data_IF_874904741410
#
_entry.id   IF_874904741410
#
_cell.length_a   1.000
_cell.length_b   1.000
_cell.length_c   1.000
_cell.angle_alpha   90.00
_cell.angle_beta   90.00
_cell.angle_gamma   90.00
#
_symmetry.space_group_name_H-M   'P 1'
#
loop_
_entity.id
_entity.type
_entity.pdbx_description
1 polymer ?
#
# COMPACT_ATOMS: atom_id res chain seq x y z
N UNK A 1 -50.93 23.80 -36.54
CA UNK A 1 -49.28 24.18 -36.74
C UNK A 1 -48.53 23.31 -35.32
N UNK A 2 -48.57 22.05 -35.07
CA UNK A 2 -48.35 21.42 -34.17
C UNK A 2 -46.57 20.99 -33.98
N UNK A 3 -45.53 22.03 -33.34
CA UNK A 3 -44.46 21.79 -32.88
C UNK A 3 -44.35 20.40 -31.62
N UNK A 4 -43.45 19.22 -32.61
CA UNK A 4 -43.11 18.52 -31.63
C UNK A 4 -41.54 18.74 -30.98
N UNK A 5 -41.70 19.05 -29.72
CA UNK A 5 -40.24 19.84 -29.47
C UNK A 5 -39.60 18.17 -28.96
N UNK A 6 -38.31 18.22 -29.39
CA UNK A 6 -37.42 16.83 -29.36
C UNK A 6 -36.70 17.23 -27.88
N UNK A 7 -36.75 16.86 -26.43
CA UNK A 7 -35.60 16.65 -25.58
C UNK A 7 -34.39 15.61 -25.94
N UNK A 8 -33.46 16.03 -25.39
CA UNK A 8 -32.23 15.16 -25.93
C UNK A 8 -32.39 14.45 -24.04
N UNK A 9 -32.57 13.09 -24.99
CA UNK A 9 -32.46 11.66 -23.42
C UNK A 9 -31.28 11.80 -23.26
N UNK A 10 -31.00 12.31 -21.75
CA UNK A 10 -30.07 12.32 -20.72
C UNK A 10 -29.65 10.92 -20.46
N UNK A 11 -28.28 10.53 -21.35
CA UNK A 11 -27.69 9.33 -21.51
C UNK A 11 -27.36 8.78 -20.04
N UNK A 12 -28.01 7.59 -19.18
CA UNK A 12 -27.32 7.41 -17.65
C UNK A 12 -26.33 6.90 -17.46
N UNK A 13 -25.64 7.80 -17.11
CA UNK A 13 -24.40 7.47 -16.51
C UNK A 13 -23.90 6.66 -15.18
N UNK A 14 -24.60 5.56 -15.41
CA UNK A 14 -24.74 4.61 -14.53
C UNK A 14 -24.16 3.69 -14.72
N UNK A 15 -23.16 3.17 -16.08
CA UNK A 15 -22.98 1.79 -16.61
C UNK A 15 -21.32 2.21 -16.37
N UNK A 16 -20.76 3.12 -15.68
CA UNK A 16 -19.38 3.28 -15.38
C UNK A 16 -19.50 2.95 -13.45
N UNK A 17 -20.38 3.48 -13.04
CA UNK A 17 -20.48 3.03 -11.61
C UNK A 17 -19.83 1.70 -10.83
N UNK A 18 -20.61 0.20 -12.10
CA UNK A 18 -20.62 -0.68 -11.44
C UNK A 18 -19.26 -1.10 -11.80
N UNK A 19 -18.44 -0.88 -12.51
CA UNK A 19 -17.46 -1.45 -12.97
C UNK A 19 -15.96 -0.74 -12.10
N UNK A 20 -16.21 0.53 -11.69
CA UNK A 20 -15.05 1.90 -11.26
C UNK A 20 -15.15 0.83 -9.80
N UNK A 21 -15.59 0.50 -9.07
CA UNK A 21 -16.38 -0.26 -7.99
C UNK A 21 -15.08 -1.51 -7.66
N UNK A 22 -15.19 -2.59 -8.04
CA UNK A 22 -14.11 -3.40 -8.05
C UNK A 22 -12.98 -3.75 -8.58
N UNK A 23 -12.74 -2.33 -9.73
CA UNK A 23 -11.00 -1.98 -9.92
C UNK A 23 -10.95 -1.00 -8.63
N UNK A 24 -11.30 -0.22 -7.54
CA UNK A 24 -11.19 0.52 -6.49
C UNK A 24 -10.73 -0.65 -5.55
N UNK A 25 -11.69 -1.71 -5.57
CA UNK A 25 -11.19 -2.28 -4.44
C UNK A 25 -9.76 -3.13 -4.66
N UNK A 26 -9.55 -3.60 -5.90
CA UNK A 26 -8.37 -3.91 -6.74
C UNK A 26 -7.34 -3.00 -6.26
N UNK A 27 -7.12 -1.93 -6.31
CA UNK A 27 -6.27 -0.59 -6.82
C UNK A 27 -5.86 -0.68 -5.18
N UNK A 28 -6.87 -0.61 -3.99
CA UNK A 28 -6.70 -0.41 -2.66
C UNK A 28 -6.05 -1.93 -2.19
N UNK A 29 -6.21 -2.95 -2.42
CA UNK A 29 -5.30 -4.12 -2.45
C UNK A 29 -4.01 -4.08 -2.42
N UNK A 30 -4.21 -3.83 -4.04
CA UNK A 30 -2.21 -3.53 -4.38
C UNK A 30 -1.60 -2.53 -3.44
N UNK A 31 -2.40 -1.57 -3.60
CA UNK A 31 -1.61 -0.79 -2.58
C UNK A 31 -0.72 -1.16 -1.09
N UNK A 32 -1.78 -1.49 -1.01
CA UNK A 32 -1.64 -2.18 0.43
C UNK A 32 -0.25 -3.64 0.38
N UNK A 33 -0.88 -4.37 -0.52
CA UNK A 33 -0.09 -5.16 -0.37
C UNK A 33 1.29 -4.68 -0.95
N UNK A 34 2.12 -3.89 -2.36
CA UNK A 34 3.22 -3.25 -2.42
C UNK A 34 4.14 -2.34 -1.17
N UNK A 35 3.20 -1.96 -0.20
CA UNK A 35 3.73 -1.63 1.09
C UNK A 35 4.51 -2.21 2.04
N UNK A 36 3.37 -3.44 1.93
CA UNK A 36 3.64 -4.34 3.03
C UNK A 36 5.28 -5.78 2.42
N UNK A 37 5.07 -5.44 1.04
CA UNK A 37 5.66 -6.66 0.25
C UNK A 37 7.24 -6.10 0.14
N UNK A 38 7.61 -4.78 0.00
CA UNK A 38 8.60 -3.62 -0.05
C UNK A 38 8.85 -3.20 1.39
N UNK A 39 8.59 -3.53 2.16
CA UNK A 39 8.60 -2.82 3.15
C UNK A 39 10.29 -3.54 3.91
N UNK A 40 10.90 -2.36 3.74
CA UNK A 40 12.33 -2.70 3.78
C UNK A 40 12.54 -3.35 5.74
N UNK A 41 12.54 -4.51 6.13
CA UNK A 41 13.13 -5.30 7.26
C UNK A 41 13.90 -4.41 7.73
N UNK A 42 13.85 -3.88 8.93
CA UNK A 42 14.31 -3.01 9.73
C UNK A 42 14.98 -4.01 10.79
N UNK A 43 15.91 -4.33 10.55
CA UNK A 43 16.58 -4.91 11.61
C UNK A 43 16.39 -4.00 13.25
N UNK A 44 16.92 -2.60 13.05
CA UNK A 44 17.93 -1.57 13.92
C UNK A 44 16.54 -1.66 14.93
N UNK A 45 15.22 -1.88 14.85
CA UNK A 45 13.91 -2.26 16.14
C UNK A 45 13.77 -3.46 16.11
N UNK A 46 14.67 -4.54 16.20
CA UNK A 46 14.58 -5.87 16.13
C UNK A 46 15.96 -6.16 17.24
N UNK A 47 16.78 -5.54 16.73
CA UNK A 47 17.83 -5.29 17.31
C UNK A 47 18.07 -4.29 18.54
N UNK A 48 17.39 -4.67 19.79
CA UNK A 48 17.70 -4.09 20.83
C UNK A 48 18.70 -4.53 21.80
N UNK A 49 19.53 -5.53 21.36
CA UNK A 49 20.80 -5.26 22.06
C UNK A 49 21.52 -4.62 21.23
N UNK A 50 22.62 -3.89 21.19
CA UNK A 50 24.03 -4.00 20.98
C UNK A 50 24.96 -4.75 21.37
N UNK A 51 26.42 -4.99 21.42
CA UNK A 51 26.83 -5.87 21.45
C UNK A 51 27.50 -6.75 22.76
N UNK A 52 26.36 -7.70 22.77
CA UNK A 52 26.45 -8.90 23.89
C UNK A 52 27.55 -9.22 24.25
N UNK A 53 26.73 -9.50 25.69
CA UNK A 53 28.40 -10.11 26.22
C UNK A 53 29.49 -10.96 25.79
N UNK A 54 28.80 -11.67 25.35
CA UNK A 54 30.07 -12.50 24.01
C UNK A 54 30.08 -12.21 22.79
N UNK A 55 30.23 -10.71 22.75
CA UNK A 55 30.83 -10.06 21.78
C UNK A 55 31.71 -9.19 22.34
N UNK A 56 31.53 -8.77 23.20
CA UNK A 56 32.71 -8.22 24.05
C UNK A 56 33.69 -8.43 25.15
N UNK A 57 32.91 -10.17 25.50
CA UNK A 57 34.39 -10.87 25.96
C UNK A 57 35.18 -11.21 24.84
N UNK A 58 35.58 -10.86 23.57
CA UNK A 58 35.91 -11.30 22.01
C UNK A 58 36.94 -10.22 22.22
N UNK A 59 36.42 -8.78 22.14
CA UNK A 59 36.97 -7.40 21.68
C UNK A 59 37.58 -6.73 23.39
N UNK A 60 37.63 -7.28 24.19
CA UNK A 60 38.14 -6.57 25.19
C UNK A 60 39.26 -7.49 25.42
N UNK A 61 39.53 -8.87 25.27
CA UNK A 61 41.09 -9.41 25.39
C UNK A 61 41.60 -8.90 24.55
N UNK A 62 41.13 -8.05 23.38
CA UNK A 62 42.31 -7.59 22.39
C UNK A 62 42.67 -6.15 22.53
N UNK A 63 42.19 -5.39 23.11
CA UNK A 63 42.53 -4.35 23.85
C UNK A 63 43.44 -4.46 25.38
N UNK A 64 44.41 -4.89 25.26
CA UNK A 64 45.39 -4.41 26.32
C UNK A 64 46.53 -5.86 25.97
#
# INVERSE_FOLDING_TARGET
MATIGLAPLSAPAHAHAGLAKPLAELRAFWRQFIARAFNPYRPELHYMRGPGPAWRAKHLGHQN
#
